data_IF_186861052935
#
_entry.id   IF_186861052935
#
_cell.length_a   1.000
_cell.length_b   1.000
_cell.length_c   1.000
_cell.angle_alpha   90.00
_cell.angle_beta   90.00
_cell.angle_gamma   90.00
#
_symmetry.space_group_name_H-M   'P 1'
#
loop_
_entity.id
_entity.type
_entity.pdbx_description
1 polymer ?
#
# COMPACT_ATOMS: atom_id res chain seq x y z
N UNK A 1 -5.95 31.51 -0.92
CA UNK A 1 -6.35 29.85 -0.51
C UNK A 1 -5.72 29.51 -0.03
N UNK A 2 -5.66 29.18 1.37
CA UNK A 2 -5.04 28.41 2.43
C UNK A 2 -5.17 27.36 2.04
N UNK A 3 -4.15 26.44 2.09
CA UNK A 3 -4.17 24.74 1.15
C UNK A 3 -4.73 24.05 2.48
N UNK A 4 -5.46 23.35 2.95
CA UNK A 4 -5.87 22.35 3.69
C UNK A 4 -4.89 21.39 3.71
N UNK A 5 -3.30 21.41 3.75
CA UNK A 5 -2.37 20.60 3.74
C UNK A 5 -2.15 19.76 5.22
N UNK A 6 -2.67 18.90 5.22
CA UNK A 6 -2.66 17.72 6.23
C UNK A 6 -0.88 17.73 6.83
N UNK A 7 -0.53 18.06 7.83
CA UNK A 7 0.61 17.97 7.80
C UNK A 7 1.05 17.26 9.11
N UNK A 8 1.28 16.04 8.28
CA UNK A 8 1.43 14.75 9.77
C UNK A 8 2.87 15.33 10.34
N UNK A 9 3.30 15.03 11.45
CA UNK A 9 4.69 15.24 12.11
C UNK A 9 4.64 13.88 12.85
N UNK A 10 6.16 13.58 12.36
CA UNK A 10 7.08 12.22 12.33
C UNK A 10 5.87 11.32 13.64
N UNK A 11 5.47 12.24 14.98
CA UNK A 11 5.44 11.04 15.69
C UNK A 11 3.45 11.15 15.91
N UNK A 12 2.81 11.86 15.13
CA UNK A 12 1.37 11.94 14.99
C UNK A 12 0.88 10.58 14.35
N UNK A 13 1.47 10.05 14.46
CA UNK A 13 1.50 8.62 13.22
C UNK A 13 1.41 7.55 14.46
N UNK A 14 -0.21 6.45 15.13
CA UNK A 14 0.63 5.84 16.10
C UNK A 14 -0.23 4.03 15.24
N UNK A 15 0.62 3.25 15.35
CA UNK A 15 0.63 2.30 14.88
C UNK A 15 -0.87 1.39 15.60
N UNK A 16 -1.66 1.24 14.88
CA UNK A 16 -2.90 0.14 16.14
C UNK A 16 -2.22 -1.38 15.89
N UNK A 17 -2.80 -1.76 16.60
CA UNK A 17 -2.90 -3.33 16.80
C UNK A 17 -3.86 -4.30 15.47
N UNK A 18 -2.60 -5.37 15.45
CA UNK A 18 -3.57 -6.15 14.48
C UNK A 18 -5.16 -6.34 14.42
N UNK A 19 -5.49 -6.51 15.67
CA UNK A 19 -7.01 -6.71 16.06
C UNK A 19 -8.09 -5.55 15.44
N UNK A 20 -7.40 -4.07 15.95
CA UNK A 20 -7.65 -3.14 15.78
C UNK A 20 -7.85 -2.68 14.02
N UNK A 21 -6.94 -2.96 13.26
CA UNK A 21 -6.20 -2.93 11.92
C UNK A 21 -7.59 -3.97 11.40
N UNK A 22 -7.83 -5.30 11.83
CA UNK A 22 -8.93 -6.45 10.86
C UNK A 22 -10.17 -5.52 11.21
N UNK A 23 -10.35 -5.01 13.28
CA UNK A 23 -11.52 -4.11 12.72
C UNK A 23 -12.06 -3.47 11.87
N UNK A 24 -11.04 -2.00 11.75
CA UNK A 24 -11.32 -1.00 10.97
C UNK A 24 -11.20 -1.52 9.02
N UNK A 25 -10.95 -2.30 8.68
CA UNK A 25 -10.50 -2.92 7.50
C UNK A 25 -12.24 -3.59 7.34
N UNK A 26 -12.54 -4.47 8.31
CA UNK A 26 -13.95 -4.97 8.58
C UNK A 26 -14.91 -3.81 8.19
N UNK A 27 -14.66 -3.17 8.92
CA UNK A 27 -15.83 -1.62 9.07
C UNK A 27 -16.04 -0.57 7.65
N UNK A 28 -14.55 -0.59 7.17
CA UNK A 28 -14.41 0.52 6.03
C UNK A 28 -14.55 -0.56 4.95
N UNK A 29 -14.55 -2.11 5.03
CA UNK A 29 -15.04 -2.70 3.84
C UNK A 29 -13.68 -3.40 3.05
N UNK A 30 -12.43 -2.46 3.63
CA UNK A 30 -11.06 -2.78 2.88
C UNK A 30 -10.65 -4.50 3.31
N UNK A 31 -10.70 -4.85 1.64
CA UNK A 31 -9.80 -6.08 2.00
C UNK A 31 -8.17 -5.98 1.67
N UNK A 32 -7.56 -6.14 3.00
CA UNK A 32 -6.53 -6.09 2.29
C UNK A 32 -5.97 -6.91 1.40
N UNK A 33 -4.27 -6.82 0.91
CA UNK A 33 -3.81 -8.02 0.17
C UNK A 33 -3.37 -9.06 0.36
N UNK A 34 -2.93 -10.56 0.21
CA UNK A 34 -1.75 -11.16 0.84
C UNK A 34 -0.82 -10.86 0.88
N UNK A 35 -0.04 -11.25 1.53
CA UNK A 35 1.05 -10.84 1.82
C UNK A 35 2.09 -11.39 0.80
N UNK A 36 2.07 -11.85 -0.27
CA UNK A 36 2.47 -12.38 -1.39
C UNK A 36 2.67 -11.06 -2.32
N UNK A 37 1.27 -10.48 -2.49
CA UNK A 37 0.59 -8.84 -3.12
C UNK A 37 1.38 -8.15 -2.63
N UNK A 38 1.49 -7.96 -1.34
CA UNK A 38 1.97 -7.01 -0.58
C UNK A 38 3.28 -6.69 -0.44
N UNK A 39 4.15 -8.07 -0.17
CA UNK A 39 5.84 -8.04 -0.56
C UNK A 39 5.80 -7.33 -1.81
N UNK A 40 5.55 -8.24 -3.19
CA UNK A 40 5.55 -7.76 -4.29
C UNK A 40 5.52 -6.16 -4.90
N UNK A 41 4.65 -5.62 -4.19
CA UNK A 41 4.46 -4.28 -4.52
C UNK A 41 4.94 -3.46 -3.50
N UNK A 42 5.13 -3.50 -2.55
CA UNK A 42 6.64 -3.14 -1.94
C UNK A 42 7.67 -2.84 -2.01
N UNK A 43 8.19 -4.03 -2.85
CA UNK A 43 9.66 -3.78 -3.14
C UNK A 43 9.47 -3.40 -4.94
N UNK A 44 8.71 -2.99 -5.34
CA UNK A 44 8.82 -2.09 -6.70
C UNK A 44 8.46 -0.91 -6.40
N UNK A 45 7.93 -0.51 -5.04
CA UNK A 45 7.89 0.85 -4.34
C UNK A 45 9.14 1.53 -4.23
N UNK A 46 10.35 0.39 -3.09
CA UNK A 46 11.45 1.08 -2.65
C UNK A 46 12.11 1.25 -4.03
N UNK A 47 11.91 0.36 -5.11
CA UNK A 47 12.97 0.49 -6.35
C UNK A 47 12.63 1.61 -7.15
N UNK A 48 11.15 2.14 -7.00
CA UNK A 48 10.35 3.54 -7.54
C UNK A 48 11.34 4.57 -6.83
N UNK A 49 11.45 4.58 -5.39
CA UNK A 49 12.03 5.67 -4.66
C UNK A 49 13.48 5.53 -4.77
N UNK A 50 14.24 4.46 -5.16
CA UNK A 50 15.59 4.55 -5.68
C UNK A 50 16.50 5.11 -6.87
N UNK A 51 14.82 4.85 -7.71
CA UNK A 51 15.47 5.63 -9.24
C UNK A 51 14.68 6.69 -8.97
N UNK A 52 14.11 7.46 -8.73
CA UNK A 52 13.05 8.64 -8.75
C UNK A 52 11.99 8.57 -10.04
N UNK A 53 11.14 7.45 -9.91
CA UNK A 53 10.27 7.41 -10.74
C UNK A 53 9.20 6.64 -9.96
N UNK A 54 7.90 7.57 -11.22
CA UNK A 54 6.71 7.92 -10.47
C UNK A 54 6.26 6.20 -9.69
N UNK A 55 5.47 6.20 -8.98
CA UNK A 55 5.02 4.78 -8.53
C UNK A 55 3.19 5.35 -8.09
N UNK A 56 2.10 3.70 -8.79
CA UNK A 56 0.90 4.07 -8.44
C UNK A 56 0.95 2.46 -7.80
N UNK A 57 0.42 2.27 -6.53
CA UNK A 57 0.23 1.16 -5.71
C UNK A 57 -0.64 0.31 -6.54
N UNK A 58 -1.63 0.98 -6.99
CA UNK A 58 -3.25 0.50 -7.11
C UNK A 58 -2.59 -0.51 -8.54
N UNK A 59 -1.83 0.49 -9.75
CA UNK A 59 -1.81 -0.20 -10.93
C UNK A 59 -0.25 -1.29 -10.69
N UNK A 60 0.50 -1.61 -9.40
CA UNK A 60 1.52 -2.35 -9.02
C UNK A 60 0.71 -3.49 -8.94
N UNK A 61 -0.34 -3.51 -7.75
CA UNK A 61 -1.67 -4.26 -7.59
C UNK A 61 -1.85 -4.86 -8.89
N UNK A 62 -2.68 -4.44 -9.45
CA UNK A 62 -2.95 -4.85 -11.34
C UNK A 62 -1.80 -5.63 -12.08
N UNK A 63 -0.58 -5.00 -11.65
CA UNK A 63 -0.07 -6.00 -12.76
C UNK A 63 0.40 -7.25 -11.99
N UNK A 64 0.62 -7.21 -10.52
CA UNK A 64 0.88 -8.47 -9.77
C UNK A 64 0.09 -9.25 -9.97
N UNK A 65 -1.23 -9.01 -10.20
CA UNK A 65 -2.29 -10.14 -10.51
C UNK A 65 -2.77 -10.94 -12.13
N UNK A 66 -1.77 -9.79 -12.92
CA UNK A 66 -2.06 -10.29 -14.34
C UNK A 66 -0.83 -10.89 -14.82
N UNK A 67 0.19 -11.01 -13.45
CA UNK A 67 1.51 -11.60 -14.08
C UNK A 67 1.13 -13.34 -12.90
N UNK A 68 0.87 -13.16 -12.03
CA UNK A 68 0.54 -14.01 -10.86
C UNK A 68 -1.53 -15.22 -12.11
N UNK A 69 -1.91 -14.37 -12.58
CA UNK A 69 -2.49 -15.51 -13.74
C UNK A 69 -1.85 -16.28 -14.67
N UNK A 70 -0.71 -15.24 -14.81
CA UNK A 70 0.29 -16.21 -16.23
C UNK A 70 1.31 -16.91 -14.97
N UNK A 71 1.61 -17.38 -14.15
CA UNK A 71 2.20 -17.58 -13.33
C UNK A 71 3.74 -17.62 -13.12
N UNK A 72 3.55 -16.09 -13.44
CA UNK A 72 4.89 -15.58 -13.29
C UNK A 72 5.42 -14.97 -12.27
N UNK A 73 4.58 -14.41 -11.51
CA UNK A 73 5.36 -14.27 -9.59
C UNK A 73 4.13 -15.03 -8.57
#
# INVERSE_FOLDING_TARGET
MDSDKFCFAANSLVRVSAEKEAALNKRDGIVPWDDAKTAWVNARFKYALEHGTDFCQFEAGEEYDRLHAQGKV
#
